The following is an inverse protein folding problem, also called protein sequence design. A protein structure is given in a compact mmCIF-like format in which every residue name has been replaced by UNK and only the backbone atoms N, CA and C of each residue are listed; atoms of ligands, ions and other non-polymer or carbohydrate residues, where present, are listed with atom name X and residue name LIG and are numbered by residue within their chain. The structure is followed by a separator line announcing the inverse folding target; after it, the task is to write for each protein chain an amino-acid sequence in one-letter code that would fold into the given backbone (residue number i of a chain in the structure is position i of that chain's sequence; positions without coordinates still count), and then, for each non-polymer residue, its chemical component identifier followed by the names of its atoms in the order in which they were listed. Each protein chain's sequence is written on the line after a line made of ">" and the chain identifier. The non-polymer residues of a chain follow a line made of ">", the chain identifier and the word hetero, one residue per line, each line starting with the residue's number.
data_IF_588689005321
#
_entry.id   IF_588689005321
#
_cell.length_a   1.000
_cell.length_b   1.000
_cell.length_c   1.000
_cell.angle_alpha   90.00
_cell.angle_beta   90.00
_cell.angle_gamma   90.00
#
_symmetry.space_group_name_H-M   'P 1'
#
loop_
_entity.id
_entity.type
_entity.pdbx_description
1 polymer ?
#
# COMPACT_ATOMS: atom_id res chain seq x y z
N UNK A 1 -32.31 -2.96 0.22
CA UNK A 1 -30.58 -2.79 0.46
C UNK A 1 -30.64 -1.06 -0.20
N UNK A 2 -30.39 -0.39 0.36
CA UNK A 2 -29.98 1.31 0.31
C UNK A 2 -29.25 0.95 -1.34
N UNK A 3 -30.01 1.92 -2.10
CA UNK A 3 -29.19 2.06 -3.40
C UNK A 3 -28.59 3.11 -3.48
N UNK A 4 -27.61 3.53 -3.54
CA UNK A 4 -27.16 5.00 -3.72
C UNK A 4 -27.53 5.68 -4.33
N UNK A 5 -27.63 6.68 -3.92
CA UNK A 5 -28.59 8.07 -4.41
C UNK A 5 -27.34 8.35 -5.55
N UNK A 6 -28.14 8.94 -6.67
CA UNK A 6 -27.60 9.60 -8.27
C UNK A 6 -26.73 10.21 -7.79
N UNK A 7 -26.00 11.50 -7.29
CA UNK A 7 -25.19 12.19 -6.30
C UNK A 7 -24.50 11.37 -6.08
N UNK A 8 -24.28 10.66 -5.53
CA UNK A 8 -23.51 9.83 -4.54
C UNK A 8 -22.65 9.11 -5.66
N UNK A 9 -23.09 8.79 -6.66
CA UNK A 9 -22.81 7.54 -7.76
C UNK A 9 -22.16 8.71 -8.78
N UNK A 10 -22.77 10.07 -9.09
CA UNK A 10 -21.77 10.59 -9.89
C UNK A 10 -20.57 11.45 -9.04
N UNK A 11 -20.52 11.36 -7.87
CA UNK A 11 -19.52 12.12 -7.20
C UNK A 11 -18.45 11.09 -7.07
N UNK A 12 -18.68 9.79 -6.82
CA UNK A 12 -18.19 8.51 -6.92
C UNK A 12 -17.59 8.36 -8.43
N UNK A 13 -18.18 8.79 -9.57
CA UNK A 13 -17.47 8.74 -11.31
C UNK A 13 -16.82 9.68 -11.23
N UNK A 14 -17.15 11.10 -10.56
CA UNK A 14 -16.14 12.42 -10.75
C UNK A 14 -14.65 12.05 -10.12
N UNK A 15 -14.87 11.36 -8.80
CA UNK A 15 -13.51 11.13 -8.42
C UNK A 15 -12.90 10.31 -8.39
N UNK A 16 -13.11 8.98 -9.20
CA UNK A 16 -12.88 8.16 -10.04
C UNK A 16 -11.87 8.30 -11.19
N UNK A 17 -12.67 9.44 -12.56
CA UNK A 17 -11.93 9.87 -13.40
C UNK A 17 -10.96 10.56 -12.87
N UNK A 18 -11.10 11.59 -11.79
CA UNK A 18 -9.88 12.44 -11.45
C UNK A 18 -8.65 11.82 -11.03
N UNK A 19 -9.06 10.56 -10.66
CA UNK A 19 -8.01 9.43 -10.01
C UNK A 19 -7.42 9.13 -11.18
N UNK A 20 -8.04 8.92 -12.48
CA UNK A 20 -7.43 8.06 -13.76
C UNK A 20 -6.34 9.68 -14.20
N UNK A 21 -7.41 10.54 -14.14
CA UNK A 21 -6.35 11.68 -15.33
C UNK A 21 -4.91 12.42 -14.55
N UNK A 22 -5.15 12.31 -13.18
CA UNK A 22 -3.91 12.49 -12.31
C UNK A 22 -2.59 11.46 -11.98
N UNK A 23 -1.74 11.63 -13.70
CA UNK A 23 -0.97 10.70 -13.70
C UNK A 23 -0.18 10.85 -12.43
N UNK A 24 -0.35 9.72 -11.52
CA UNK A 24 -0.07 9.65 -10.28
C UNK A 24 2.05 9.60 -10.36
N UNK A 25 2.80 10.06 -10.97
CA UNK A 25 4.29 10.38 -11.10
C UNK A 25 4.68 11.28 -10.43
N UNK A 26 3.32 12.33 -9.67
CA UNK A 26 4.36 13.06 -7.90
C UNK A 26 3.76 12.75 -7.50
N UNK A 27 4.45 12.22 -6.12
CA UNK A 27 4.08 12.40 -4.75
C UNK A 27 3.27 13.20 -4.23
N UNK A 28 2.03 12.33 -4.42
CA UNK A 28 1.24 12.98 -3.08
C UNK A 28 1.49 12.96 -1.96
N UNK A 29 1.32 13.90 -1.01
CA UNK A 29 1.56 13.37 0.48
C UNK A 29 0.34 12.36 0.75
N UNK A 30 1.18 10.94 1.32
CA UNK A 30 0.05 9.96 1.57
C UNK A 30 -0.79 10.27 2.12
N UNK A 31 -2.24 9.88 1.73
CA UNK A 31 -3.12 10.48 2.21
C UNK A 31 -4.02 9.35 3.61
N UNK A 32 -4.25 10.72 4.00
CA UNK A 32 -4.40 10.63 5.71
C UNK A 32 -3.65 10.37 6.46
N UNK A 33 -4.04 10.43 7.77
CA UNK A 33 -3.35 10.42 9.54
C UNK A 33 -2.91 9.09 9.55
N UNK A 34 -1.62 9.18 9.96
CA UNK A 34 -1.13 7.93 10.76
C UNK A 34 -1.42 8.40 12.70
N UNK A 35 -2.53 7.52 12.62
CA UNK A 35 -2.80 7.43 14.43
C UNK A 35 -1.66 6.86 15.38
N UNK A 36 -1.19 7.46 16.85
CA UNK A 36 -0.32 7.31 17.40
C UNK A 36 0.57 6.13 17.25
N UNK A 37 1.64 5.97 16.91
CA UNK A 37 2.39 5.09 17.08
C UNK A 37 2.12 3.81 18.24
N UNK A 38 2.34 2.72 18.29
CA UNK A 38 2.04 1.47 19.01
C UNK A 38 3.34 0.98 19.43
N UNK A 39 4.63 1.22 18.44
CA UNK A 39 5.34 1.06 18.76
C UNK A 39 6.77 1.95 18.11
N UNK A 40 7.88 3.20 18.51
CA UNK A 40 8.56 3.34 18.51
C UNK A 40 9.55 3.01 18.46
N UNK A 41 10.59 3.62 17.58
CA UNK A 41 12.18 3.18 17.69
C UNK A 41 12.68 2.26 17.64
N UNK A 42 11.77 0.96 16.93
CA UNK A 42 12.38 0.21 16.66
C UNK A 42 13.31 -0.59 15.72
N UNK A 43 13.63 -1.74 15.91
CA UNK A 43 15.17 -1.74 15.04
C UNK A 43 14.06 -2.91 13.49
N UNK A 44 14.29 -2.27 12.46
CA UNK A 44 13.43 -3.12 11.21
C UNK A 44 14.38 -4.50 11.33
N UNK A 45 13.95 -5.18 12.27
CA UNK A 45 14.66 -6.78 12.62
C UNK A 45 14.34 -7.88 11.77
N UNK A 46 14.18 -7.65 9.96
CA UNK A 46 13.43 -8.41 9.46
C UNK A 46 14.36 -7.98 7.95
N UNK A 47 15.31 -8.78 7.68
CA UNK A 47 16.00 -8.77 6.44
C UNK A 47 15.06 -8.68 5.30
N UNK A 48 14.45 -9.29 5.66
CA UNK A 48 13.00 -9.55 4.19
C UNK A 48 12.26 -7.99 3.53
N UNK A 49 11.71 -7.25 5.03
CA UNK A 49 11.94 -5.80 4.69
C UNK A 49 12.75 -5.00 4.10
N UNK A 50 13.71 -5.30 4.85
CA UNK A 50 14.61 -4.00 3.91
C UNK A 50 14.92 -4.55 2.74
N UNK A 51 14.84 -5.71 2.19
CA UNK A 51 15.29 -5.87 0.57
C UNK A 51 14.51 -5.60 0.26
N UNK A 52 12.44 -5.93 0.37
CA UNK A 52 11.77 -5.01 -0.28
C UNK A 52 11.59 -3.41 -0.64
N UNK A 53 12.03 -2.63 1.27
CA UNK A 53 12.36 -1.40 0.90
C UNK A 53 13.59 -1.01 0.06
N UNK A 54 14.60 -1.75 -0.16
CA UNK A 54 15.37 -1.32 -1.18
C UNK A 54 15.16 -1.46 -2.79
N UNK A 55 14.75 -2.53 -2.85
CA UNK A 55 13.91 -2.51 -4.50
C UNK A 55 12.74 -1.51 -4.41
N UNK A 56 11.27 -1.23 -3.62
CA UNK A 56 11.02 -0.35 -3.49
C UNK A 56 11.94 1.10 -3.98
N UNK A 57 12.77 1.65 -3.07
CA UNK A 57 13.46 2.87 -3.26
C UNK A 57 14.30 3.12 -4.62
N UNK A 58 14.75 1.97 -4.71
CA UNK A 58 15.48 1.99 -6.34
C UNK A 58 14.49 2.03 -7.42
N UNK A 59 13.57 1.32 -7.09
CA UNK A 59 12.23 1.64 -8.42
C UNK A 59 11.99 3.24 -8.34
N UNK A 60 11.38 3.29 -7.38
CA UNK A 60 10.75 5.20 -7.10
C UNK A 60 12.32 5.86 -7.31
N UNK A 61 13.08 5.75 -7.28
CA UNK A 61 14.16 6.73 -7.43
C UNK A 61 15.10 6.71 -8.64
N UNK A 62 14.65 6.38 -9.33
CA UNK A 62 15.75 5.82 -11.14
C UNK A 62 17.24 6.17 -10.55
N UNK A 63 17.71 7.63 -10.06
CA UNK A 63 19.08 7.89 -10.24
C UNK A 63 19.43 8.01 -8.55
N UNK A 64 18.84 7.46 -7.97
CA UNK A 64 19.59 7.17 -6.46
C UNK A 64 19.70 5.54 -6.50
N UNK A 65 20.62 5.10 -5.73
CA UNK A 65 21.33 3.78 -5.38
C UNK A 65 20.63 3.78 -3.63
N UNK A 66 20.13 2.43 -3.72
CA UNK A 66 19.37 2.43 -1.86
C UNK A 66 20.39 1.06 -1.69
N UNK A 67 20.87 1.20 -0.25
CA UNK A 67 21.91 -0.48 -0.08
C UNK A 67 21.52 -0.61 1.69
N UNK A 68 21.80 -1.90 2.20
CA UNK A 68 21.83 -2.05 3.60
C UNK A 68 22.99 -0.99 3.92
N UNK A 69 23.24 -1.13 5.51
CA UNK A 69 23.78 -0.44 6.39
C UNK A 69 25.07 -1.17 6.36
N UNK A 70 25.04 -2.49 6.14
CA UNK A 70 26.33 -3.20 6.43
C UNK A 70 26.53 -4.03 4.94
N UNK A 71 26.42 -3.46 3.29
CA UNK A 71 27.09 -4.04 2.40
C UNK A 71 27.85 -2.71 2.04
N UNK A 72 29.25 -3.99 1.22
CA UNK A 72 30.59 -2.96 0.84
C UNK A 72 29.92 -2.03 -0.27
N UNK A 73 30.70 -1.18 -0.01
CA UNK A 73 30.76 0.99 -0.67
C UNK A 73 30.48 0.52 -2.15
N UNK A 74 29.24 1.45 -2.26
CA UNK A 74 28.87 1.41 -3.55
C UNK A 74 28.83 3.29 -3.39
N UNK A 75 30.15 3.87 -3.47
CA UNK A 75 30.45 5.27 -3.14
C UNK A 75 28.81 6.18 -3.98
N UNK A 76 28.20 6.66 -3.51
CA UNK A 76 27.05 7.34 -3.34
C UNK A 76 25.86 6.73 -3.43
N UNK A 77 25.40 5.57 -2.95
CA UNK A 77 24.54 4.75 -2.20
C UNK A 77 23.56 5.40 -0.88
N UNK A 78 22.39 5.34 -0.71
CA UNK A 78 21.52 6.40 0.31
C UNK A 78 21.56 4.99 1.24
N UNK A 79 22.02 4.66 2.57
CA UNK A 79 21.54 3.91 3.41
C UNK A 79 20.37 3.74 4.01
N UNK A 80 19.31 2.62 3.93
CA UNK A 80 18.30 2.33 4.16
C UNK A 80 18.12 2.27 5.99
N UNK A 81 17.49 3.40 6.53
CA UNK A 81 17.58 3.58 8.29
C UNK A 81 16.93 1.89 8.86
N UNK A 82 17.93 1.47 10.02
CA UNK A 82 16.57 0.35 10.65
C UNK A 82 16.19 0.81 11.92
N UNK A 83 15.86 1.68 11.81
CA UNK A 83 14.95 2.25 12.55
C UNK A 83 13.12 2.67 12.19
N UNK A 84 12.56 2.22 12.83
CA UNK A 84 10.68 2.42 12.06
C UNK A 84 10.52 2.61 13.35
N UNK A 85 9.12 3.88 13.41
CA UNK A 85 8.11 3.74 14.15
C UNK A 85 6.99 2.89 13.40
N UNK A 86 6.67 2.12 13.74
CA UNK A 86 5.16 0.71 13.58
C UNK A 86 4.20 1.60 13.84
N UNK A 87 3.03 1.70 13.42
CA UNK A 87 1.63 2.14 13.61
C UNK A 87 1.03 1.46 13.34
N UNK A 88 -0.42 1.17 13.95
CA UNK A 88 -1.27 0.12 13.87
C UNK A 88 -2.77 -0.07 13.31
N UNK A 89 -2.76 1.58 12.80
CA UNK A 89 -4.61 2.39 12.26
C UNK A 89 -3.74 3.38 11.68
N UNK A 90 -4.34 3.43 10.40
CA UNK A 90 -4.13 5.22 9.60
C UNK A 90 -5.49 5.35 9.44
N UNK A 91 -6.05 6.88 9.19
CA UNK A 91 -7.46 7.20 8.94
C UNK A 91 -7.40 7.47 7.35
N UNK A 92 -7.92 7.19 6.78
CA UNK A 92 -8.47 8.10 5.02
C UNK A 92 -9.56 8.69 4.96
N UNK A 93 -9.81 10.16 5.00
CA UNK A 93 -11.28 10.62 5.39
C UNK A 93 -11.45 10.24 6.53
N UNK A 94 -13.32 9.75 6.65
CA UNK A 94 -13.62 9.17 7.72
C UNK A 94 -13.62 7.32 7.92
N UNK A 95 -12.76 6.76 7.47
CA UNK A 95 -12.70 5.60 7.29
C UNK A 95 -11.19 5.10 8.36
N UNK A 96 -11.11 4.40 8.89
CA UNK A 96 -10.18 3.83 9.86
C UNK A 96 -9.60 2.40 8.91
N UNK A 97 -8.18 2.61 8.38
CA UNK A 97 -7.67 1.46 8.36
C UNK A 97 -6.56 0.52 9.26
N UNK A 98 -7.44 -0.61 9.84
CA UNK A 98 -6.43 -1.48 10.65
C UNK A 98 -5.20 -2.13 10.04
N UNK A 99 -4.31 -2.68 10.96
CA UNK A 99 -3.43 -3.57 10.73
C UNK A 99 -3.45 -4.73 11.50
N UNK A 100 -3.09 -6.42 11.18
CA UNK A 100 -3.46 -7.28 12.20
C UNK A 100 -3.16 -6.97 13.37
N UNK A 101 -2.50 -5.96 13.84
CA UNK A 101 -2.31 -5.50 15.19
C UNK A 101 -2.90 -4.94 15.90
N UNK A 102 -4.16 -4.51 15.29
CA UNK A 102 -5.23 -3.78 15.83
C UNK A 102 -6.56 -4.84 15.24
N UNK A 103 -7.26 -5.56 16.87
CA UNK A 103 -8.07 -6.44 17.30
C UNK A 103 -9.40 -5.66 16.83
N UNK A 104 -9.54 -4.44 16.95
CA UNK A 104 -11.02 -3.58 16.94
C UNK A 104 -10.85 -3.54 15.44
N UNK A 105 -10.01 -3.13 14.66
CA UNK A 105 -9.68 -2.55 13.07
C UNK A 105 -9.12 -4.05 12.03
N UNK A 106 -9.38 -5.31 12.94
CA UNK A 106 -8.78 -6.26 12.02
C UNK A 106 -9.32 -6.38 10.67
N UNK A 107 -10.67 -5.93 10.80
CA UNK A 107 -11.74 -6.19 9.45
C UNK A 107 -11.33 -5.45 8.33
N UNK A 108 -10.55 -3.94 8.64
CA UNK A 108 -10.69 -2.72 8.04
C UNK A 108 -9.14 -3.09 8.21
N UNK A 109 -8.11 -4.45 7.88
CA UNK A 109 -6.76 -4.77 7.64
C UNK A 109 -7.15 -5.30 5.99
N UNK A 110 -7.99 -5.86 5.77
CA UNK A 110 -8.14 -6.46 4.25
C UNK A 110 -8.54 -5.38 3.13
N UNK A 111 -8.15 -5.37 2.04
CA UNK A 111 -7.90 -4.15 1.41
C UNK A 111 -7.70 -4.45 0.07
N UNK A 112 -8.01 -4.06 -0.48
CA UNK A 112 -7.98 -4.34 -2.73
C UNK A 112 -7.52 -2.78 -3.17
N UNK A 113 -6.23 -2.96 -3.64
CA UNK A 113 -5.34 -2.37 -3.79
C UNK A 113 -5.86 -2.62 -5.45
N UNK A 114 -6.26 -1.62 -6.13
CA UNK A 114 -6.50 -1.17 -7.66
C UNK A 114 -4.95 0.15 -8.06
N UNK A 115 -4.48 -1.16 -9.29
CA UNK A 115 -3.27 -0.87 -10.32
C UNK A 115 -4.20 -0.25 -11.59
N UNK A 116 -3.75 1.16 -11.86
CA UNK A 116 -3.97 1.31 -13.36
C UNK A 116 -3.23 1.77 -13.96
N UNK A 117 -2.72 0.80 -15.38
CA UNK A 117 -1.36 1.40 -15.82
C UNK A 117 -1.87 2.19 -17.30
N UNK A 118 -0.97 2.85 -18.06
CA UNK A 118 -0.98 3.34 -19.17
C UNK A 118 -1.96 2.82 -20.27
N UNK A 119 -1.51 1.39 -20.53
CA UNK A 119 -2.57 1.29 -21.34
C UNK A 119 -4.19 0.92 -20.81
N UNK A 120 -4.30 1.51 -19.95
CA UNK A 120 -5.63 1.65 -19.42
C UNK A 120 -6.06 0.20 -18.78
N UNK A 121 -5.06 -0.71 -18.48
CA UNK A 121 -5.39 -1.63 -17.93
C UNK A 121 -5.30 -1.93 -16.27
N UNK A 122 -6.44 -2.65 -15.62
CA UNK A 122 -6.58 -2.51 -14.41
C UNK A 122 -6.09 -3.89 -13.76
N UNK A 123 -5.24 -3.71 -12.97
CA UNK A 123 -5.26 -5.10 -11.69
C UNK A 123 -5.59 -4.46 -10.40
N UNK A 124 -6.22 -5.98 -9.95
CA UNK A 124 -6.29 -5.48 -8.59
C UNK A 124 -6.01 -6.49 -7.70
N UNK A 125 -5.19 -6.17 -6.64
CA UNK A 125 -4.75 -7.17 -5.49
C UNK A 125 -5.47 -7.45 -4.15
N UNK A 126 -6.01 -7.66 -3.99
CA UNK A 126 -6.32 -8.02 -2.29
C UNK A 126 -5.18 -8.27 -1.11
N UNK A 127 -4.97 -7.19 -0.73
CA UNK A 127 -4.39 -7.62 0.60
C UNK A 127 -4.66 -7.31 1.84
N UNK A 128 -3.76 -8.09 3.13
CA UNK A 128 -3.70 -7.33 4.21
C UNK A 128 -2.93 -6.84 4.66
N UNK A 129 -2.65 -5.47 5.17
CA UNK A 129 -2.25 -4.72 5.72
C UNK A 129 -1.75 -5.68 7.29
N UNK A 130 -0.43 -5.78 7.20
CA UNK A 130 0.28 -6.07 8.09
C UNK A 130 0.98 -4.94 9.53
N UNK A 131 1.38 -3.93 9.12
CA UNK A 131 1.36 -2.75 9.96
C UNK A 131 2.11 -1.64 9.00
N UNK A 132 1.59 0.07 9.40
CA UNK A 132 1.87 1.06 9.14
C UNK A 132 3.33 1.29 9.27
N UNK A 133 4.79 1.61 8.96
CA UNK A 133 5.64 2.32 9.59
C UNK A 133 6.20 3.74 9.09
N UNK A 134 6.70 4.16 9.64
CA UNK A 134 7.49 5.79 9.39
C UNK A 134 8.94 5.59 9.34
N UNK A 135 9.73 5.85 8.78
CA UNK A 135 11.33 6.15 9.04
C UNK A 135 11.62 7.48 7.64
N UNK A 136 12.96 7.84 8.41
CA UNK A 136 13.84 8.95 8.08
C UNK A 136 14.89 8.84 7.09
N UNK A 137 14.77 8.66 5.30
CA UNK A 137 15.54 8.87 4.44
C UNK A 137 16.21 9.90 4.29
N UNK A 138 17.76 10.23 3.95
CA UNK A 138 18.33 11.57 3.62
C UNK A 138 18.45 11.00 2.05
N UNK A 139 17.50 11.53 1.15
CA UNK A 139 17.76 11.45 -0.37
C UNK A 139 18.84 12.18 -0.86
N UNK A 140 19.21 12.98 0.06
CA UNK A 140 20.39 14.41 -0.71
C UNK A 140 21.57 14.85 0.59
N UNK A 141 21.42 13.67 0.93
CA UNK A 141 22.68 13.77 2.47
C UNK A 141 22.51 15.80 3.70
N UNK A 142 21.49 15.83 3.15
CA UNK A 142 21.06 17.17 3.95
C UNK A 142 19.82 17.20 4.48
N UNK A 143 18.46 16.54 3.81
CA UNK A 143 17.50 16.31 4.13
C UNK A 143 17.11 15.22 4.42
N UNK A 144 16.47 14.59 5.98
CA UNK A 144 16.17 14.04 6.09
C UNK A 144 14.58 14.20 6.02
N UNK A 145 13.83 13.20 5.52
CA UNK A 145 12.75 13.47 5.16
C UNK A 145 11.72 12.25 5.31
N UNK A 146 10.61 12.00 5.91
CA UNK A 146 9.87 11.21 6.60
C UNK A 146 9.31 9.90 5.53
N UNK A 147 9.33 9.11 5.28
CA UNK A 147 8.44 8.32 4.14
C UNK A 147 7.63 7.44 5.52
N UNK A 148 6.29 7.41 4.74
CA UNK A 148 5.42 6.99 5.55
C UNK A 148 4.99 5.96 4.34
N UNK A 149 4.75 4.60 4.84
CA UNK A 149 4.54 2.72 3.88
C UNK A 149 3.60 1.92 4.91
N UNK A 150 2.85 1.22 4.07
CA UNK A 150 2.41 0.42 4.87
C UNK A 150 3.00 -1.09 4.12
N UNK A 151 3.20 -2.15 4.74
CA UNK A 151 3.50 -3.90 4.49
C UNK A 151 2.39 -4.34 4.48
N UNK A 152 2.50 -4.81 3.38
CA UNK A 152 0.81 -5.67 2.95
C UNK A 152 1.06 -6.98 2.46
N UNK A 153 0.85 -7.79 3.00
CA UNK A 153 0.68 -9.34 2.01
C UNK A 153 -0.55 -9.80 1.21
N UNK A 154 0.10 -9.66 -0.51
CA UNK A 154 -1.00 -9.49 -1.03
C UNK A 154 -1.44 -11.31 -1.05
N UNK A 155 -2.87 -11.91 -1.52
CA UNK A 155 -3.25 -12.79 -1.27
C UNK A 155 -3.17 -13.81 -2.72
N UNK A 156 -2.94 -15.04 -3.24
CA UNK A 156 -2.47 -15.17 -4.95
C UNK A 156 -4.04 -15.51 -5.50
N UNK A 157 -3.68 -14.76 -6.96
CA UNK A 157 -4.91 -14.85 -7.59
C UNK A 157 -5.17 -16.05 -7.89
N UNK A 158 -6.76 -16.90 -7.40
CA UNK A 158 -7.39 -17.82 -8.20
C UNK A 158 -7.59 -17.68 -9.30
N UNK A 159 -6.87 -18.57 -10.23
CA UNK A 159 -6.94 -18.96 -11.71
C UNK A 159 -8.76 -18.55 -12.03
N UNK A 160 -9.49 -18.56 -11.28
CA UNK A 160 -11.28 -19.01 -11.33
C UNK A 160 -11.71 -17.82 -11.20
N UNK A 161 -12.44 -17.14 -12.19
CA UNK A 161 -13.17 -15.84 -12.29
C UNK A 161 -14.72 -16.54 -11.93
N UNK A 162 -15.73 -16.09 -10.97
CA UNK A 162 -16.80 -17.03 -11.05
C UNK A 162 -17.93 -15.91 -11.39
N UNK A 163 -18.94 -15.77 -11.98
CA UNK A 163 -20.04 -15.12 -12.32
C UNK A 163 -21.25 -15.61 -11.63
N UNK A 164 -21.63 -14.59 -11.00
CA UNK A 164 -23.03 -14.47 -10.01
C UNK A 164 -23.76 -13.57 -10.64
N UNK A 165 -24.63 -14.71 -11.31
CA UNK A 165 -26.10 -13.92 -11.28
C UNK A 165 -26.92 -13.42 -10.41
N UNK A 166 -27.31 -11.69 -10.34
CA UNK A 166 -27.96 -11.18 -8.98
C UNK A 166 -29.84 -11.80 -10.04
N UNK A 167 -29.89 -11.65 -11.13
CA UNK A 167 -31.07 -11.34 -12.02
C UNK A 167 -30.23 -11.94 -13.19
N UNK A 168 -31.32 -11.98 -14.11
CA UNK A 168 -31.00 -12.26 -15.99
C UNK A 168 -30.10 -11.39 -16.80
N UNK A 169 -30.22 -9.64 -15.99
CA UNK A 169 -29.31 -8.90 -16.46
C UNK A 169 -28.48 -8.11 -15.50
N UNK A 170 -28.06 -8.46 -14.21
CA UNK A 170 -27.60 -8.34 -13.48
C UNK A 170 -26.25 -9.27 -13.01
N UNK A 171 -24.99 -9.58 -13.33
CA UNK A 171 -23.79 -9.89 -12.70
C UNK A 171 -23.12 -9.34 -12.46
N UNK A 172 -22.61 -10.40 -11.44
CA UNK A 172 -21.41 -9.63 -10.52
C UNK A 172 -20.06 -10.52 -10.74
N UNK A 173 -19.01 -9.95 -11.00
CA UNK A 173 -18.00 -10.61 -11.22
C UNK A 173 -17.88 -10.74 -9.89
N UNK A 174 -17.50 -12.01 -9.38
CA UNK A 174 -16.95 -12.46 -7.73
C UNK A 174 -15.35 -13.35 -8.57
N UNK A 175 -14.26 -12.37 -7.81
CA UNK A 175 -12.96 -12.93 -7.86
C UNK A 175 -12.79 -13.51 -6.50
N UNK A 176 -12.86 -14.55 -6.59
CA UNK A 176 -11.95 -15.58 -5.49
C UNK A 176 -11.05 -15.63 -5.39
N UNK A 177 -10.36 -15.42 -4.16
CA UNK A 177 -8.81 -14.77 -4.08
C UNK A 177 -8.20 -16.52 -2.80
N UNK A 178 -7.15 -16.90 -3.20
CA UNK A 178 -6.60 -17.53 -2.34
C UNK A 178 -6.43 -17.38 -0.83
N UNK A 179 -6.86 -18.15 0.02
CA UNK A 179 -6.10 -17.98 1.19
C UNK A 179 -4.22 -17.86 1.78
N UNK A 180 -4.08 -18.25 0.59
CA UNK A 180 -2.70 -18.25 0.78
C UNK A 180 -1.61 -16.71 -0.55
N UNK A 181 -0.74 -16.10 0.40
CA UNK A 181 0.28 -15.12 -0.03
C UNK A 181 0.85 -15.40 -0.43
N UNK A 182 1.14 -14.62 -1.64
CA UNK A 182 2.38 -14.49 -2.53
C UNK A 182 3.87 -15.03 -1.50
N UNK A 183 4.68 -15.78 -1.92
CA UNK A 183 5.95 -15.53 -1.38
C UNK A 183 6.26 -14.27 -1.06
N UNK A 184 7.42 -13.99 -0.06
CA UNK A 184 7.75 -12.95 0.50
C UNK A 184 9.23 -13.02 -0.66
N UNK A 185 9.37 -11.47 -1.51
CA UNK A 185 10.48 -11.55 -2.38
C UNK A 185 11.82 -11.93 -2.07
#
# INVERSE_FOLDING_TARGET
>A
MDQFGHDEMRRFWMYSRTIQELTISEKEPFPGEILKPFLENIPLSADEILDLMIVYYNDTYENLKFRKPFETDSLNSIIIPLKINKYCRRQIGSEIFGSIFSPRYQKSSYILAKFAFEDDSIDIYPGQIQFFFVHEISTNRINMKNHYLEYVHWYKKIKNRFYFGINEEQMCNVELWDTEFYPKS
#
